data_IF_144356775964
#
_entry.id   IF_144356775964
#
_cell.length_a   1.000
_cell.length_b   1.000
_cell.length_c   1.000
_cell.angle_alpha   90.00
_cell.angle_beta   90.00
_cell.angle_gamma   90.00
#
_symmetry.space_group_name_H-M   'P 1'
#
loop_
_entity.id
_entity.type
_entity.pdbx_description
1 polymer ?
#
# COMPACT_ATOMS: atom_id res chain seq x y z
N UNK A 1 17.65 8.27 2.67
CA UNK A 1 17.86 8.38 4.20
C UNK A 1 17.27 6.71 4.22
N UNK A 2 17.59 5.51 5.13
CA UNK A 2 16.96 4.47 5.25
C UNK A 2 17.67 3.84 6.69
N UNK A 3 16.22 2.70 7.22
CA UNK A 3 16.84 1.93 8.66
C UNK A 3 18.23 1.31 8.36
N UNK A 4 19.30 1.44 9.44
CA UNK A 4 20.71 0.48 8.87
C UNK A 4 20.80 0.11 10.38
N UNK A 5 19.81 0.03 11.32
CA UNK A 5 19.95 -0.69 12.22
C UNK A 5 18.92 -0.57 13.41
N UNK A 6 18.23 -1.84 13.61
CA UNK A 6 17.21 -1.90 15.03
C UNK A 6 17.60 -2.74 15.88
N UNK A 7 17.34 -1.83 17.12
CA UNK A 7 17.60 -2.70 18.36
C UNK A 7 16.00 -3.14 19.39
N UNK A 8 15.33 -3.98 19.39
CA UNK A 8 14.24 -4.17 20.26
C UNK A 8 14.66 -4.84 21.68
N UNK A 9 14.10 -4.11 22.67
CA UNK A 9 14.45 -5.35 24.35
C UNK A 9 12.56 -5.11 24.34
N UNK A 10 13.03 -5.87 25.65
CA UNK A 10 11.56 -6.21 26.33
C UNK A 10 10.57 -6.07 25.62
N UNK A 11 10.08 -6.76 25.01
CA UNK A 11 9.04 -6.40 23.57
C UNK A 11 8.34 -7.80 23.25
N UNK A 12 7.12 -8.35 23.80
CA UNK A 12 6.68 -9.51 23.25
C UNK A 12 7.95 -10.44 23.24
N UNK A 13 7.85 -11.21 22.20
CA UNK A 13 9.26 -12.51 22.17
C UNK A 13 10.69 -12.23 22.79
N UNK A 14 10.97 -10.57 23.03
CA UNK A 14 12.31 -10.65 23.34
C UNK A 14 12.35 -10.05 24.04
N UNK A 15 13.57 -10.46 25.26
CA UNK A 15 13.88 -10.20 26.45
C UNK A 15 14.39 -8.79 26.68
N UNK A 16 15.43 -8.96 27.88
CA UNK A 16 16.16 -7.51 28.34
C UNK A 16 17.38 -7.26 27.74
N UNK A 17 18.16 -8.93 27.41
CA UNK A 17 19.05 -8.73 26.10
C UNK A 17 18.63 -8.28 24.69
N UNK A 18 17.21 -8.87 24.34
CA UNK A 18 16.58 -7.90 22.91
C UNK A 18 17.37 -8.57 22.11
N UNK A 19 17.00 -7.73 20.69
CA UNK A 19 17.61 -8.09 19.38
C UNK A 19 17.71 -7.33 18.86
N UNK A 20 18.39 -7.49 17.90
CA UNK A 20 19.25 -6.66 16.63
C UNK A 20 19.16 -6.39 15.26
N UNK A 21 18.77 -6.32 14.42
CA UNK A 21 18.90 -6.22 13.17
C UNK A 21 19.35 -5.27 12.42
N UNK A 22 20.29 -5.74 11.32
CA UNK A 22 20.61 -4.62 10.47
C UNK A 22 20.02 -5.02 9.23
N UNK A 23 19.74 -3.94 8.43
CA UNK A 23 19.04 -3.60 7.10
C UNK A 23 20.67 -2.28 5.70
N UNK A 24 20.29 -2.93 4.84
CA UNK A 24 20.77 -2.25 3.69
C UNK A 24 19.54 -1.49 2.79
N UNK A 25 20.07 -0.18 2.24
CA UNK A 25 19.13 0.08 1.40
C UNK A 25 18.90 -0.37 0.18
N UNK A 26 17.55 -0.61 0.15
CA UNK A 26 16.71 -1.47 -1.03
C UNK A 26 15.95 -2.76 -0.28
N UNK A 27 16.04 -3.72 -0.65
CA UNK A 27 15.11 -5.20 -0.39
C UNK A 27 15.98 -6.05 0.51
N UNK A 28 15.37 -6.28 2.20
CA UNK A 28 15.53 -6.49 2.80
C UNK A 28 14.90 -7.84 3.64
N UNK A 29 15.22 -8.86 3.37
CA UNK A 29 14.50 -9.69 4.24
C UNK A 29 14.47 -10.15 5.66
N UNK A 30 13.79 -10.59 6.29
CA UNK A 30 13.72 -11.02 8.02
C UNK A 30 12.76 -12.94 7.70
N UNK A 31 13.76 -13.55 7.88
CA UNK A 31 13.98 -14.98 7.90
C UNK A 31 13.63 -15.59 9.22
N UNK A 32 13.14 -16.76 9.39
CA UNK A 32 13.15 -17.97 10.35
C UNK A 32 11.57 -18.51 10.62
N UNK A 33 12.14 -19.50 11.78
CA UNK A 33 10.73 -20.53 11.76
C UNK A 33 9.43 -19.48 12.12
N UNK A 34 8.57 -20.15 12.01
CA UNK A 34 6.96 -19.87 12.74
C UNK A 34 7.08 -19.40 14.16
N UNK A 35 6.82 -18.21 14.71
CA UNK A 35 6.82 -17.64 16.24
C UNK A 35 8.12 -17.72 16.57
N UNK A 36 9.15 -17.21 15.38
CA UNK A 36 10.73 -16.65 15.89
C UNK A 36 10.45 -15.46 16.37
N UNK A 37 9.59 -14.47 15.85
CA UNK A 37 9.36 -13.34 16.65
C UNK A 37 9.70 -12.07 15.23
N UNK A 38 9.43 -12.55 13.41
CA UNK A 38 9.35 -11.47 12.39
C UNK A 38 8.29 -10.70 12.56
N UNK A 39 6.89 -11.08 12.86
CA UNK A 39 6.13 -10.15 13.11
C UNK A 39 5.86 -8.94 14.32
N UNK A 40 6.51 -9.80 15.07
CA UNK A 40 7.02 -8.71 16.57
C UNK A 40 7.98 -7.42 16.02
N UNK A 41 9.07 -7.95 14.85
CA UNK A 41 10.18 -7.32 14.36
C UNK A 41 9.27 -5.82 13.72
N UNK A 42 8.45 -6.26 12.78
CA UNK A 42 7.42 -5.58 11.91
C UNK A 42 6.91 -4.92 12.76
N UNK A 43 6.05 -5.35 13.86
CA UNK A 43 5.16 -4.24 14.59
C UNK A 43 5.80 -3.41 15.32
N UNK A 44 7.12 -3.83 15.84
CA UNK A 44 8.03 -2.70 16.49
C UNK A 44 8.56 -1.31 15.68
N UNK A 45 8.76 -1.61 14.17
CA UNK A 45 9.24 -0.50 13.41
C UNK A 45 7.64 0.16 12.91
N UNK A 46 6.26 0.11 12.98
CA UNK A 46 5.24 0.00 12.77
C UNK A 46 4.68 1.42 13.91
N UNK A 47 5.01 0.06 15.32
CA UNK A 47 4.66 1.42 16.49
C UNK A 47 5.88 2.41 16.37
N UNK A 48 6.79 2.46 16.04
CA UNK A 48 8.05 3.27 16.02
C UNK A 48 7.47 4.70 15.72
N UNK A 49 7.36 4.18 14.06
CA UNK A 49 7.23 5.03 13.33
C UNK A 49 5.29 6.01 13.61
N UNK A 50 4.83 5.33 14.26
CA UNK A 50 3.20 5.39 13.99
C UNK A 50 2.87 6.19 15.50
N UNK A 51 3.93 6.26 16.61
CA UNK A 51 3.60 7.09 17.52
C UNK A 51 3.50 8.37 18.35
N UNK A 52 4.14 9.04 17.07
CA UNK A 52 3.89 10.40 16.99
C UNK A 52 2.76 10.98 15.85
N UNK A 53 3.01 10.18 14.34
CA UNK A 53 1.78 10.25 13.92
C UNK A 53 0.67 10.01 13.89
N UNK A 54 -0.43 11.23 13.04
CA UNK A 54 -1.51 11.23 13.28
C UNK A 54 -2.43 9.65 13.05
N UNK A 55 -1.96 9.26 12.08
CA UNK A 55 -2.33 8.07 11.29
C UNK A 55 -1.98 6.45 12.12
N UNK A 56 -2.38 6.60 13.45
CA UNK A 56 -2.09 5.45 14.08
C UNK A 56 -2.97 4.16 13.60
N UNK A 57 -2.11 3.17 13.25
CA UNK A 57 -2.87 1.78 12.42
C UNK A 57 -2.69 1.16 13.81
N UNK A 58 -1.57 1.14 14.44
CA UNK A 58 -0.86 0.09 15.66
C UNK A 58 -0.80 0.69 16.91
N UNK A 59 -1.01 0.19 17.92
CA UNK A 59 -0.56 0.79 19.48
C UNK A 59 0.25 0.01 19.93
N UNK A 60 1.33 0.79 20.52
CA UNK A 60 1.78 -0.17 22.06
C UNK A 60 1.01 -0.48 23.42
N UNK A 61 0.52 -1.63 23.32
CA UNK A 61 -0.55 -1.76 24.74
C UNK A 61 0.77 -2.55 25.75
N UNK A 62 -0.43 -2.86 27.00
CA UNK A 62 0.41 -3.91 28.34
C UNK A 62 0.62 -5.47 27.84
N UNK A 63 -0.08 -6.15 26.61
CA UNK A 63 0.33 -7.09 26.62
C UNK A 63 1.43 -7.08 25.70
N UNK A 64 1.89 -6.17 25.35
CA UNK A 64 3.48 -6.07 24.28
C UNK A 64 4.20 -6.05 25.24
N UNK A 65 4.57 -5.67 26.46
CA UNK A 65 5.68 -5.74 27.38
C UNK A 65 6.04 -7.29 27.19
N UNK A 66 6.95 -7.52 27.19
CA UNK A 66 7.77 -9.25 27.31
C UNK A 66 7.28 -9.41 28.90
N UNK A 67 7.03 -11.05 28.50
CA UNK A 67 6.80 -11.59 29.96
C UNK A 67 8.28 -12.40 30.66
N UNK A 68 8.62 -12.80 31.45
CA UNK A 68 9.59 -13.45 31.59
C UNK A 68 9.12 -15.05 31.93
N UNK A 69 9.75 -16.08 32.35
CA UNK A 69 9.22 -17.32 32.65
C UNK A 69 8.81 -17.33 34.38
N UNK A 70 9.20 -16.35 34.75
CA UNK A 70 8.70 -16.01 36.23
C UNK A 70 7.12 -15.47 36.02
N UNK A 71 6.47 -15.24 35.16
CA UNK A 71 5.17 -14.39 34.72
C UNK A 71 5.87 -13.28 34.90
N UNK A 72 6.52 -12.41 35.11
CA UNK A 72 7.01 -11.04 35.49
C UNK A 72 6.77 -10.12 34.15
N UNK A 73 5.86 -9.16 33.70
CA UNK A 73 6.24 -8.34 32.98
C UNK A 73 7.08 -6.98 32.63
N UNK A 74 7.74 -6.97 31.68
CA UNK A 74 8.98 -6.09 32.08
C UNK A 74 7.95 -4.48 32.74
N UNK A 75 9.34 -3.61 32.79
CA UNK A 75 9.18 -2.10 33.22
C UNK A 75 8.80 -1.05 32.03
N UNK A 76 9.77 -1.60 31.07
CA UNK A 76 9.72 -0.70 29.74
C UNK A 76 9.92 -1.28 29.00
N UNK A 77 10.04 -1.29 27.77
CA UNK A 77 10.26 -2.02 26.43
C UNK A 77 11.02 -0.68 25.57
N UNK A 78 11.89 -0.88 24.93
CA UNK A 78 13.16 0.05 24.64
C UNK A 78 13.16 -0.01 23.05
N UNK A 79 13.30 0.41 21.99
CA UNK A 79 13.16 0.69 20.72
C UNK A 79 14.12 1.44 19.88
N UNK A 80 15.95 1.15 20.20
CA UNK A 80 16.36 2.01 19.44
C UNK A 80 16.54 1.75 17.60
N UNK A 81 16.42 2.78 16.91
CA UNK A 81 16.48 2.81 15.27
C UNK A 81 17.77 3.60 14.88
N UNK A 82 18.66 3.35 14.18
CA UNK A 82 19.60 4.09 13.58
C UNK A 82 19.15 4.02 11.81
N UNK A 83 19.62 5.10 11.62
CA UNK A 83 19.58 5.50 10.43
C UNK A 83 20.75 6.14 9.30
N UNK A 84 20.93 5.93 8.40
CA UNK A 84 21.92 6.32 6.72
C UNK A 84 21.01 7.29 6.12
N UNK A 85 21.85 8.16 5.72
CA UNK A 85 22.17 9.13 4.34
C UNK A 85 20.64 10.26 4.58
N UNK A 86 20.93 10.31 6.04
CA UNK A 86 19.98 10.97 6.94
C UNK A 86 20.11 12.60 6.37
N UNK A 87 18.80 13.88 5.75
CA UNK A 87 19.23 14.85 5.62
C UNK A 87 19.63 15.77 6.82
N UNK A 88 20.81 16.70 6.61
CA UNK A 88 21.20 17.72 7.72
C UNK A 88 20.02 18.39 8.48
N UNK A 89 18.71 18.77 7.75
CA UNK A 89 17.24 19.29 7.98
C UNK A 89 16.90 18.76 9.20
N UNK A 90 16.95 17.61 9.25
CA UNK A 90 16.19 16.49 10.29
C UNK A 90 17.75 16.36 11.41
N UNK A 91 17.58 17.95 12.30
CA UNK A 91 18.69 18.28 12.76
C UNK A 91 18.69 17.14 14.45
N UNK A 92 17.19 17.22 14.82
CA UNK A 92 16.71 16.31 15.99
C UNK A 92 17.56 14.87 15.76
N UNK A 93 17.76 14.18 14.87
CA UNK A 93 17.96 12.88 14.72
C UNK A 93 19.89 12.76 13.73
N UNK A 94 20.11 14.02 13.59
CA UNK A 94 21.05 14.06 12.47
C UNK A 94 21.67 13.64 13.85
N UNK A 95 23.18 13.24 13.46
CA UNK A 95 24.22 12.68 14.29
C UNK A 95 25.85 13.13 12.96
N UNK A 96 26.26 13.97 13.25
CA UNK A 96 27.58 14.12 12.50
C UNK A 96 28.98 13.29 12.76
N UNK A 97 28.51 12.76 13.71
CA UNK A 97 29.57 12.00 14.52
C UNK A 97 29.66 10.51 13.59
N UNK A 98 28.39 10.15 13.59
CA UNK A 98 28.04 8.87 12.40
C UNK A 98 29.34 8.68 11.24
N UNK A 99 30.05 7.20 11.14
CA UNK A 99 30.73 6.89 10.27
C UNK A 99 30.27 6.92 8.90
N UNK A 100 30.51 8.35 8.09
CA UNK A 100 30.40 8.86 7.10
C UNK A 100 29.58 10.03 7.08
N UNK A 101 29.19 10.88 8.44
CA UNK A 101 28.90 11.99 8.89
C UNK A 101 27.22 11.76 8.14
N UNK A 102 26.52 11.51 7.76
CA UNK A 102 25.30 11.45 7.45
C UNK A 102 24.15 10.47 8.31
N UNK A 103 24.88 9.53 9.53
CA UNK A 103 23.79 8.67 10.37
C UNK A 103 22.81 9.94 11.06
N UNK A 104 21.79 9.31 11.61
CA UNK A 104 21.03 9.49 12.88
C UNK A 104 20.68 8.12 13.78
N UNK A 105 19.78 9.04 14.40
CA UNK A 105 19.08 8.14 15.59
C UNK A 105 18.03 8.71 16.45
N UNK A 106 17.29 7.52 16.75
CA UNK A 106 16.49 7.53 17.44
C UNK A 106 15.93 6.50 18.45
N UNK A 107 15.24 6.55 19.52
CA UNK A 107 15.11 6.11 20.38
C UNK A 107 13.59 6.28 20.71
N UNK A 108 12.86 5.31 21.49
CA UNK A 108 11.12 5.17 21.73
C UNK A 108 11.28 4.24 22.78
N UNK A 109 11.24 4.81 24.08
CA UNK A 109 11.12 3.84 25.43
C UNK A 109 9.11 3.91 26.10
N UNK A 110 9.02 2.70 25.79
CA UNK A 110 7.32 2.72 26.34
C UNK A 110 7.13 2.19 27.75
N UNK A 111 6.93 2.74 28.83
CA UNK A 111 7.04 2.30 29.96
C UNK A 111 5.74 2.06 30.82
N UNK A 112 5.66 1.29 31.91
CA UNK A 112 4.43 1.34 32.49
C UNK A 112 4.04 2.11 33.63
N UNK A 113 3.26 2.60 33.84
CA UNK A 113 2.86 4.08 34.89
C UNK A 113 1.40 4.39 35.56
N UNK A 114 1.85 3.99 36.94
CA UNK A 114 0.40 4.35 37.81
C UNK A 114 -0.04 5.35 37.83
N UNK A 115 -0.99 5.54 36.92
CA UNK A 115 -1.99 6.79 36.99
C UNK A 115 -2.69 7.07 38.18
N UNK A 116 -3.01 8.09 38.63
CA UNK A 116 -3.19 8.56 40.01
C UNK A 116 -4.48 8.01 40.63
N UNK A 117 -5.25 7.65 39.49
CA UNK A 117 -6.42 6.33 39.88
C UNK A 117 -6.40 5.05 40.13
N UNK A 118 -4.72 4.62 40.09
CA UNK A 118 -4.30 3.67 39.97
C UNK A 118 -4.99 2.44 39.32
N UNK A 119 -5.05 3.32 37.77
CA UNK A 119 -4.89 2.69 36.73
C UNK A 119 -3.73 2.41 36.22
N UNK A 120 -3.39 1.46 35.66
CA UNK A 120 -2.02 1.61 34.83
C UNK A 120 -1.80 1.82 33.58
N UNK A 121 -1.23 2.38 32.88
CA UNK A 121 -1.19 3.23 31.87
C UNK A 121 0.24 3.18 30.82
N UNK A 122 0.13 2.85 29.72
CA UNK A 122 1.40 2.87 28.93
C UNK A 122 1.91 4.27 28.91
N UNK A 123 3.11 4.69 28.84
CA UNK A 123 3.72 6.22 28.26
C UNK A 123 4.65 5.57 27.41
N UNK A 124 4.42 6.39 26.32
CA UNK A 124 5.76 6.70 25.01
C UNK A 124 6.81 7.66 25.85
N UNK A 125 8.09 7.60 25.45
CA UNK A 125 8.59 8.34 25.83
C UNK A 125 9.46 8.40 24.37
N UNK A 126 9.72 9.47 23.43
CA UNK A 126 10.86 9.66 22.14
C UNK A 126 11.96 10.67 22.09
N UNK A 127 13.26 10.37 21.78
CA UNK A 127 14.33 11.15 21.75
C UNK A 127 15.15 10.95 20.48
N UNK A 128 15.56 12.51 19.69
CA UNK A 128 16.51 11.86 18.91
C UNK A 128 18.07 11.94 19.90
N UNK A 129 18.88 12.76 18.70
CA UNK A 129 20.67 12.62 19.74
C UNK A 129 20.33 13.36 20.78
N UNK A 130 21.37 12.97 21.89
CA UNK A 130 21.02 13.67 23.09
C UNK A 130 20.78 12.93 24.31
N UNK A 131 19.97 13.65 25.24
CA UNK A 131 19.42 13.58 26.39
C UNK A 131 17.89 12.87 26.01
N UNK A 132 17.22 12.29 26.59
CA UNK A 132 15.90 11.27 26.69
C UNK A 132 15.08 12.72 27.31
N UNK A 133 15.29 13.95 27.06
CA UNK A 133 14.44 14.68 27.79
C UNK A 133 13.83 15.73 26.53
N UNK A 134 14.64 16.08 25.22
CA UNK A 134 13.98 16.21 24.13
C UNK A 134 12.79 15.36 23.24
N UNK A 135 12.06 14.96 23.23
CA UNK A 135 11.61 15.00 22.36
C UNK A 135 10.90 15.45 21.02
N UNK A 136 10.77 14.25 20.07
CA UNK A 136 10.99 14.49 18.48
C UNK A 136 9.76 15.37 18.13
N UNK A 137 10.00 16.32 17.27
CA UNK A 137 8.92 16.66 16.67
C UNK A 137 7.92 15.90 15.86
N UNK A 138 7.04 16.34 15.11
CA UNK A 138 5.77 15.53 14.28
C UNK A 138 6.85 15.14 13.00
N UNK A 139 7.19 16.70 12.66
CA UNK A 139 8.36 16.97 11.39
C UNK A 139 9.32 16.15 10.70
N UNK A 140 9.83 15.63 12.01
CA UNK A 140 10.37 14.29 11.95
C UNK A 140 10.41 13.17 11.44
N UNK A 141 9.22 12.63 12.41
CA UNK A 141 8.36 11.43 11.80
C UNK A 141 7.02 11.89 10.39
N UNK A 142 6.76 12.91 9.66
CA UNK A 142 6.41 12.97 8.68
C UNK A 142 7.65 12.92 7.67
N UNK A 143 8.83 13.26 7.86
CA UNK A 143 9.85 12.80 7.22
C UNK A 143 10.14 11.20 6.81
N UNK A 144 9.74 10.57 6.98
CA UNK A 144 9.49 8.54 7.03
C UNK A 144 7.84 8.23 6.69
N UNK A 145 7.73 7.73 5.47
CA UNK A 145 6.09 7.34 5.03
C UNK A 145 6.21 6.09 5.18
N UNK A 146 5.88 5.51 6.48
CA UNK A 146 5.82 4.16 6.39
C UNK A 146 4.61 3.14 6.39
N UNK A 147 4.58 2.33 4.98
CA UNK A 147 3.23 1.61 5.17
C UNK A 147 3.70 -0.05 5.05
N UNK A 148 2.93 -0.18 5.67
CA UNK A 148 2.55 -1.81 5.99
C UNK A 148 1.93 -2.63 5.39
N UNK A 149 2.00 -3.75 4.65
CA UNK A 149 1.32 -4.78 3.77
C UNK A 149 1.46 -6.14 4.96
N UNK A 150 0.53 -6.14 5.71
CA UNK A 150 -0.01 -7.66 6.09
C UNK A 150 -0.57 -8.50 5.61
N UNK A 151 0.16 -10.16 5.70
CA UNK A 151 -0.22 -11.08 5.00
C UNK A 151 -1.08 -11.12 4.52
N UNK A 152 -0.77 -10.69 2.84
CA UNK A 152 -1.93 -10.04 1.71
C UNK A 152 -3.25 -11.10 1.75
N UNK A 153 -4.13 -11.07 2.55
CA UNK A 153 -4.96 -11.88 2.94
C UNK A 153 -6.12 -11.08 2.81
N UNK A 154 -6.36 -9.80 2.62
CA UNK A 154 -7.19 -8.65 2.44
C UNK A 154 -7.14 -7.31 1.43
N UNK A 155 -6.09 -8.14 0.31
CA UNK A 155 -5.74 -7.31 -0.75
C UNK A 155 -7.25 -6.62 -1.09
N UNK A 156 -7.73 -7.85 -1.74
CA UNK A 156 -9.16 -7.29 -2.08
C UNK A 156 -10.37 -6.26 -1.41
N UNK A 157 -10.15 -6.28 -0.08
CA UNK A 157 -10.96 -5.14 0.85
C UNK A 157 -10.43 -3.93 0.34
N UNK A 158 -8.61 -4.30 0.81
CA UNK A 158 -8.09 -2.97 0.27
C UNK A 158 -8.58 -2.13 -1.05
N UNK A 159 -8.98 -2.76 -1.51
CA UNK A 159 -9.05 -2.07 -3.14
C UNK A 159 -10.49 -1.79 -3.36
N UNK A 160 -11.37 -2.30 -2.85
CA UNK A 160 -13.27 -1.80 -2.67
C UNK A 160 -13.30 -0.57 -2.87
N UNK A 161 -14.13 0.42 -3.33
CA UNK A 161 -14.76 1.31 -3.45
C UNK A 161 -14.81 1.70 -1.93
N UNK A 162 -13.82 2.37 -1.48
CA UNK A 162 -14.13 3.44 0.16
C UNK A 162 -13.17 4.65 0.07
N UNK A 163 -13.57 5.30 0.71
CA UNK A 163 -12.68 6.81 0.90
C UNK A 163 -11.31 6.48 1.42
N UNK A 164 -11.05 5.16 2.07
CA UNK A 164 -9.78 4.87 2.25
C UNK A 164 -9.01 3.88 1.64
N UNK A 165 -9.83 3.41 0.30
CA UNK A 165 -9.01 2.58 -0.49
C UNK A 165 -7.88 3.14 -1.34
N UNK A 166 -6.87 1.95 -1.09
CA UNK A 166 -5.55 2.14 -2.07
C UNK A 166 -5.50 2.56 -3.47
N UNK A 167 -6.62 2.72 -4.16
CA UNK A 167 -6.66 3.11 -5.54
C UNK A 167 -7.45 4.96 -5.17
N UNK A 168 -8.05 4.99 -3.72
CA UNK A 168 -8.38 6.44 -3.64
C UNK A 168 -7.31 7.47 -3.21
N UNK A 169 -6.50 6.70 -2.13
CA UNK A 169 -5.02 7.36 -2.01
C UNK A 169 -4.34 7.11 -3.33
N UNK A 170 -4.27 6.61 -4.05
CA UNK A 170 -3.41 6.50 -5.36
C UNK A 170 -3.89 7.96 -6.33
N UNK A 171 -4.90 8.08 -6.38
CA UNK A 171 -6.08 8.94 -7.16
C UNK A 171 -5.50 10.33 -6.66
N UNK A 172 -5.34 10.36 -5.54
CA UNK A 172 -5.40 11.72 -4.74
C UNK A 172 -3.48 12.04 -4.59
N UNK A 173 -2.98 11.32 -4.78
CA UNK A 173 -1.54 11.08 -4.77
C UNK A 173 -0.95 11.46 -6.59
N UNK A 174 -1.18 11.21 -7.09
CA UNK A 174 -1.25 11.71 -8.37
C UNK A 174 -2.04 12.81 -9.35
N UNK A 175 -3.37 13.25 -8.33
CA UNK A 175 -3.60 14.56 -8.30
C UNK A 175 -3.83 15.66 -6.78
N UNK A 176 -2.82 16.70 -7.19
CA UNK A 176 -2.33 17.07 -5.84
C UNK A 176 -2.55 18.40 -6.31
N UNK A 177 -2.80 18.93 -7.32
CA UNK A 177 -3.35 20.16 -7.48
C UNK A 177 -5.02 20.49 -7.82
N UNK A 178 -5.22 21.47 -6.75
CA UNK A 178 -7.02 22.08 -6.99
C UNK A 178 -7.48 22.42 -8.39
N UNK A 179 -6.87 22.48 -9.36
CA UNK A 179 -7.17 22.80 -10.72
C UNK A 179 -7.74 21.97 -11.35
N UNK A 180 -6.70 20.65 -11.32
CA UNK A 180 -7.44 19.62 -12.24
C UNK A 180 -8.19 18.67 -11.07
N UNK A 181 -8.32 19.18 -9.80
CA UNK A 181 -9.34 18.05 -8.81
C UNK A 181 -10.32 18.41 -9.27
N UNK A 182 -10.52 20.84 -9.49
CA UNK A 182 -12.07 20.98 -10.36
C UNK A 182 -12.61 21.06 -11.75
N UNK A 183 -11.29 20.52 -12.54
CA UNK A 183 -12.25 19.83 -13.87
C UNK A 183 -12.31 18.47 -13.24
N UNK A 184 -12.30 17.31 -12.81
CA UNK A 184 -12.66 16.28 -12.88
C UNK A 184 -14.11 16.35 -12.12
N UNK A 185 -14.20 17.39 -10.67
CA UNK A 185 -15.57 17.57 -10.55
C UNK A 185 -16.51 18.26 -11.53
N UNK A 186 -16.32 18.91 -12.21
CA UNK A 186 -16.79 19.68 -13.15
C UNK A 186 -17.45 18.89 -14.31
N UNK A 187 -16.54 17.60 -15.00
CA UNK A 187 -16.99 16.56 -15.78
C UNK A 187 -18.48 15.83 -15.01
N UNK A 188 -18.10 15.75 -13.52
CA UNK A 188 -18.88 14.88 -12.93
C UNK A 188 -20.33 15.95 -12.69
N UNK A 189 -20.14 17.07 -11.91
CA UNK A 189 -21.86 18.22 -12.27
C UNK A 189 -22.42 18.44 -13.35
N UNK A 190 -21.55 18.22 -15.07
CA UNK A 190 -22.07 18.07 -15.96
C UNK A 190 -22.94 16.65 -16.21
N UNK A 191 -22.28 16.02 -16.20
CA UNK A 191 -22.88 14.37 -16.23
C UNK A 191 -24.25 14.42 -14.90
N UNK A 192 -23.87 15.04 -13.95
CA UNK A 192 -24.97 14.54 -13.21
C UNK A 192 -26.09 15.61 -13.53
N UNK A 193 -25.87 17.11 -14.14
CA UNK A 193 -27.35 17.77 -14.95
C UNK A 193 -27.42 17.19 -15.51
N UNK A 194 -26.71 16.36 -16.78
CA UNK A 194 -27.64 15.58 -17.60
C UNK A 194 -28.65 14.38 -17.72
N UNK A 195 -28.00 13.81 -16.62
CA UNK A 195 -28.93 12.91 -15.89
C UNK A 195 -30.26 13.35 -15.47
N UNK A 196 -30.27 14.28 -14.62
CA UNK A 196 -31.31 14.79 -13.77
C UNK A 196 -32.33 15.75 -14.47
N UNK A 197 -31.72 16.08 -15.75
CA UNK A 197 -32.80 16.03 -16.79
C UNK A 197 -33.75 15.24 -17.70
N UNK A 198 -33.21 14.07 -17.49
CA UNK A 198 -33.74 13.00 -17.98
C UNK A 198 -35.44 12.87 -17.55
N UNK A 199 -36.20 12.31 -18.44
CA UNK A 199 -37.68 12.63 -17.95
C UNK A 199 -37.97 11.61 -17.02
N UNK A 200 -37.37 10.20 -16.74
CA UNK A 200 -37.04 9.53 -15.59
C UNK A 200 -37.10 9.72 -14.59
N UNK A 201 -36.21 10.46 -14.41
CA UNK A 201 -36.00 11.28 -13.20
C UNK A 201 -36.54 12.65 -12.34
N UNK A 202 -37.23 13.58 -13.66
CA UNK A 202 -38.27 14.56 -13.27
C UNK A 202 -39.62 13.37 -13.28
N UNK A 203 -40.20 12.73 -13.86
CA UNK A 203 -40.95 11.99 -13.32
C UNK A 203 -41.01 11.53 -11.87
N UNK A 204 -39.90 11.20 -11.44
CA UNK A 204 -39.86 10.21 -10.06
C UNK A 204 -39.72 11.66 -9.11
N UNK A 205 -38.85 12.71 -9.64
CA UNK A 205 -39.24 13.70 -8.16
C UNK A 205 -40.54 14.36 -8.41
N UNK A 206 -40.78 14.17 -9.12
CA UNK A 206 -42.58 14.93 -9.41
C UNK A 206 -43.77 13.45 -8.52
N UNK A 207 -43.37 12.60 -9.03
CA UNK A 207 -44.36 11.59 -8.06
C UNK A 207 -43.79 11.66 -6.38
N UNK A 208 -42.73 12.02 -5.67
CA UNK A 208 -42.11 12.26 -4.60
C UNK A 208 -42.93 13.26 -4.06
N UNK A 209 -42.88 14.38 -4.79
CA UNK A 209 -43.49 15.12 -4.58
C UNK A 209 -44.72 15.70 -4.41
N UNK A 210 -45.77 15.11 -5.49
CA UNK A 210 -47.36 15.05 -5.35
C UNK A 210 -47.70 14.47 -4.47
N UNK A 211 -47.17 13.21 -3.95
CA UNK A 211 -47.24 12.72 -2.47
C UNK A 211 -47.03 12.96 -1.43
N UNK A 212 -46.03 13.77 -1.29
CA UNK A 212 -45.75 14.45 -0.18
C UNK A 212 -46.66 15.73 -0.10
N UNK A 213 -47.36 16.58 -1.15
CA UNK A 213 -48.25 17.30 -0.77
C UNK A 213 -49.46 17.05 -0.31
N UNK A 214 -49.98 15.61 -0.71
CA UNK A 214 -51.11 14.55 -0.27
C UNK A 214 -51.02 14.50 1.22
N UNK A 215 -49.73 14.22 1.77
CA UNK A 215 -49.86 13.85 3.26
C UNK A 215 -49.32 15.13 4.28
N UNK A 216 -49.07 16.39 3.32
CA UNK A 216 -48.75 17.79 4.37
C UNK A 216 -49.97 18.24 4.72
N UNK A 217 -50.65 18.26 3.53
CA UNK A 217 -51.93 19.01 4.07
C UNK A 217 -52.15 20.23 4.22
N UNK A 218 -51.38 21.30 3.99
CA UNK A 218 -50.99 22.83 4.02
C UNK A 218 -49.91 22.83 5.00
N UNK A 219 -49.35 21.79 6.45
CA UNK A 219 -49.12 22.01 7.86
C UNK A 219 -47.40 22.34 7.10
N UNK A 220 -47.20 22.05 6.19
CA UNK A 220 -45.64 21.35 5.66
C UNK A 220 -45.04 21.44 4.52
N UNK A 221 -44.86 23.21 4.11
CA UNK A 221 -44.34 23.23 2.67
C UNK A 221 -42.97 22.64 2.38
N UNK A 222 -42.74 21.42 2.63
CA UNK A 222 -41.32 21.17 1.94
C UNK A 222 -41.57 20.35 0.61
N UNK A 223 -40.38 20.83 -0.30
CA UNK A 223 -40.39 20.54 -1.31
C UNK A 223 -38.97 19.37 -1.68
N UNK A 224 -38.83 17.96 -2.08
CA UNK A 224 -38.16 16.82 -2.04
C UNK A 224 -37.31 17.41 -3.00
N UNK A 225 -35.48 17.75 -3.62
CA UNK A 225 -35.18 17.54 -4.65
C UNK A 225 -34.20 16.19 -4.68
N UNK A 226 -34.33 15.30 -6.07
CA UNK A 226 -33.52 14.25 -6.07
C UNK A 226 -31.89 14.52 -6.48
N UNK A 227 -31.01 14.37 -6.11
CA UNK A 227 -29.93 14.21 -6.25
C UNK A 227 -29.03 12.93 -6.87
N UNK A 228 -28.56 13.19 -7.66
CA UNK A 228 -26.95 11.60 -7.81
C UNK A 228 -25.78 11.92 -7.12
N UNK A 229 -24.79 11.72 -7.50
CA UNK A 229 -24.03 11.70 -6.39
C UNK A 229 -22.95 13.15 -6.19
N UNK A 230 -22.51 13.34 -4.53
CA UNK A 230 -22.12 14.70 -4.75
C UNK A 230 -20.97 14.86 -5.44
N UNK A 231 -20.83 16.18 -6.46
CA UNK A 231 -19.97 16.19 -7.09
C UNK A 231 -19.01 16.78 -6.47
N UNK A 232 -17.89 15.79 -5.72
CA UNK A 232 -16.56 16.23 -4.90
C UNK A 232 -15.21 15.25 -5.44
N UNK A 233 -14.17 15.79 -5.20
CA UNK A 233 -13.10 15.16 -6.02
C UNK A 233 -13.18 13.70 -4.81
N UNK A 234 -13.49 13.67 -3.83
CA UNK A 234 -13.19 12.36 -2.73
C UNK A 234 -14.11 11.50 -3.18
N UNK A 235 -15.68 11.62 -3.52
CA UNK A 235 -16.36 11.13 -4.37
C UNK A 235 -16.11 10.61 -5.27
N UNK A 236 -15.18 11.16 -6.30
CA UNK A 236 -14.63 10.95 -7.67
C UNK A 236 -13.65 9.13 -6.85
N UNK A 237 -13.00 9.86 -6.17
CA UNK A 237 -12.09 8.86 -6.08
C UNK A 237 -12.36 7.62 -5.07
N UNK A 238 -13.21 7.78 -4.53
CA UNK A 238 -13.63 6.89 -3.21
C UNK A 238 -15.05 5.76 -4.54
N UNK A 239 -15.11 6.47 -5.68
CA UNK A 239 -15.71 5.35 -6.27
C UNK A 239 -15.12 4.62 -7.15
N UNK A 240 -13.85 4.81 -6.98
CA UNK A 240 -13.16 4.02 -7.83
C UNK A 240 -13.32 2.56 -7.49
N UNK A 241 -13.04 1.63 -8.97
CA UNK A 241 -13.41 -0.09 -8.70
C UNK A 241 -11.97 -0.20 -9.83
N UNK A 242 -11.23 -1.49 -9.35
CA UNK A 242 -10.35 -2.00 -9.89
C UNK A 242 -11.09 -3.63 -11.07
N UNK A 243 -11.08 -3.45 -12.06
CA UNK A 243 -11.38 -4.68 -12.82
C UNK A 243 -10.67 -5.50 -13.69
N UNK A 244 -10.16 -6.46 -13.66
CA UNK A 244 -9.06 -7.24 -14.48
C UNK A 244 -9.39 -7.37 -15.56
N UNK A 245 -8.79 -7.12 -16.42
CA UNK A 245 -8.97 -7.69 -17.52
C UNK A 245 -7.91 -8.97 -18.20
N UNK A 246 -7.77 -9.97 -18.67
CA UNK A 246 -6.78 -10.91 -19.43
C UNK A 246 -6.23 -9.62 -20.12
N UNK A 247 -4.70 -10.11 -20.09
CA UNK A 247 -3.70 -10.03 -20.84
C UNK A 247 -3.92 -9.54 -22.67
N UNK A 248 -4.19 -10.69 -22.63
CA UNK A 248 -4.31 -11.89 -24.03
C UNK A 248 -5.32 -12.01 -24.42
N UNK A 249 -5.96 -11.61 -25.49
CA UNK A 249 -7.29 -12.11 -25.72
C UNK A 249 -7.69 -12.90 -27.10
N UNK A 250 -7.79 -13.69 -26.98
CA UNK A 250 -7.85 -15.26 -28.35
C UNK A 250 -9.29 -14.78 -29.10
N UNK A 251 -9.02 -14.32 -30.48
CA UNK A 251 -9.99 -13.86 -31.10
C UNK A 251 -9.67 -14.93 -32.54
N UNK A 252 -11.23 -15.68 -32.67
CA UNK A 252 -10.64 -16.60 -33.90
C UNK A 252 -11.12 -15.61 -35.18
N UNK A 253 -10.23 -15.14 -36.19
CA UNK A 253 -10.04 -14.78 -37.14
C UNK A 253 -9.97 -15.05 -38.42
N UNK A 254 -10.30 -15.22 -39.46
CA UNK A 254 -10.05 -15.28 -40.94
C UNK A 254 -8.36 -14.63 -41.51
N UNK A 255 -8.06 -15.40 -42.19
CA UNK A 255 -6.25 -14.95 -42.70
C UNK A 255 -6.78 -13.62 -43.45
N UNK A 256 -7.62 -12.96 -43.90
CA UNK A 256 -7.69 -12.21 -44.14
C UNK A 256 -7.58 -10.59 -43.75
N UNK A 257 -8.75 -10.93 -42.27
CA UNK A 257 -9.14 -10.25 -40.55
C UNK A 257 -7.04 -10.21 -40.37
N UNK A 258 -6.69 -11.27 -40.25
CA UNK A 258 -5.26 -11.42 -39.92
C UNK A 258 -4.20 -10.27 -40.55
N UNK A 259 -4.02 -10.43 -41.38
CA UNK A 259 -3.31 -9.28 -42.41
C UNK A 259 -3.71 -7.85 -42.29
N UNK A 260 -4.82 -7.35 -42.20
CA UNK A 260 -5.48 -6.35 -41.90
C UNK A 260 -4.54 -5.99 -40.47
N UNK A 261 -4.97 -6.85 -39.35
CA UNK A 261 -4.58 -6.79 -37.98
C UNK A 261 -2.73 -6.64 -37.98
N UNK A 262 -2.16 -7.30 -38.73
CA UNK A 262 -0.65 -7.47 -38.75
C UNK A 262 -0.35 -6.01 -39.29
N UNK A 263 -0.81 -5.14 -40.36
CA UNK A 263 -0.89 -4.61 -40.99
C UNK A 263 -1.24 -2.94 -40.41
N UNK A 264 -1.65 -3.06 -39.69
CA UNK A 264 -2.17 -1.81 -38.47
C UNK A 264 -1.10 -2.03 -37.03
N UNK A 265 -1.13 -3.03 -37.32
CA UNK A 265 0.35 -3.33 -35.77
C UNK A 265 1.68 -2.84 -36.52
N UNK A 266 1.87 -2.93 -37.40
CA UNK A 266 2.99 -2.28 -38.52
C UNK A 266 3.12 -1.06 -38.20
N UNK A 267 1.96 -0.45 -39.18
CA UNK A 267 1.82 1.12 -39.56
C UNK A 267 1.81 1.63 -37.82
N UNK A 268 1.67 1.19 -36.33
CA UNK A 268 1.73 1.69 -35.20
C UNK A 268 2.81 1.34 -34.42
N UNK A 269 3.87 1.12 -34.88
CA UNK A 269 4.93 0.07 -34.18
C UNK A 269 4.69 -0.65 -33.24
N UNK A 270 3.63 -1.34 -33.26
CA UNK A 270 2.68 -2.23 -32.27
C UNK A 270 2.80 -3.99 -32.67
N UNK A 271 3.84 -4.36 -33.21
CA UNK A 271 4.37 -5.19 -33.45
C UNK A 271 4.16 -6.72 -32.79
N UNK A 272 4.60 -5.83 -31.45
CA UNK A 272 4.60 -7.20 -30.35
C UNK A 272 3.30 -7.72 -29.48
N UNK A 273 2.20 -6.79 -29.90
CA UNK A 273 0.83 -6.93 -29.41
C UNK A 273 -0.26 -7.57 -30.44
N UNK A 274 -0.17 -8.40 -31.06
CA UNK A 274 -0.60 -9.50 -31.75
C UNK A 274 0.33 -10.47 -31.90
N UNK A 275 -0.03 -11.86 -31.53
CA UNK A 275 0.90 -13.17 -31.82
C UNK A 275 -0.21 -14.15 -32.51
N UNK A 276 0.45 -15.10 -33.22
CA UNK A 276 -0.32 -15.86 -33.79
C UNK A 276 0.43 -17.23 -33.36
N UNK A 277 -0.42 -18.37 -33.07
CA UNK A 277 -0.03 -19.87 -32.67
C UNK A 277 -1.18 -20.73 -33.04
N UNK A 278 -0.64 -22.12 -33.03
CA UNK A 278 -1.85 -23.11 -33.65
C UNK A 278 -3.39 -22.94 -32.83
N UNK A 279 -3.27 -22.30 -31.74
CA UNK A 279 -4.27 -22.04 -30.96
C UNK A 279 -5.67 -20.68 -32.00
N UNK A 280 -4.80 -20.14 -32.31
CA UNK A 280 -5.23 -18.98 -33.03
C UNK A 280 -4.50 -17.41 -32.84
N UNK A 281 -5.54 -16.42 -32.95
CA UNK A 281 -4.88 -15.39 -33.16
C UNK A 281 -4.96 -14.50 -31.56
N UNK A 282 -3.89 -13.94 -30.88
CA UNK A 282 -3.89 -13.17 -29.60
C UNK A 282 -3.91 -11.83 -29.95
N UNK A 283 -4.83 -10.76 -29.27
CA UNK A 283 -4.67 -9.49 -29.12
C UNK A 283 -4.11 -9.19 -27.92
N UNK A 284 -3.57 -8.08 -27.62
CA UNK A 284 -3.09 -7.08 -26.36
C UNK A 284 -3.88 -6.93 -26.11
N UNK A 285 -4.93 -6.36 -25.22
CA UNK A 285 -5.77 -5.88 -24.62
C UNK A 285 -5.57 -4.20 -24.86
N UNK A 286 -4.61 -4.09 -24.42
CA UNK A 286 -4.15 -2.88 -24.63
C UNK A 286 -4.42 -1.88 -26.45
N UNK A 287 -4.22 -2.92 -26.96
CA UNK A 287 -4.45 -2.77 -28.44
C UNK A 287 -6.15 -1.94 -28.92
N UNK A 288 -6.95 -1.97 -27.78
CA UNK A 288 -8.10 -2.08 -27.87
C UNK A 288 -8.55 -0.01 -27.39
N UNK A 289 -7.56 0.29 -27.11
CA UNK A 289 -7.41 1.62 -26.76
C UNK A 289 -7.30 2.65 -28.02
N UNK A 290 -6.99 2.10 -29.26
CA UNK A 290 -6.77 3.20 -30.44
C UNK A 290 -7.40 1.99 -31.92
N UNK A 291 -8.38 1.39 -31.74
CA UNK A 291 -9.38 0.91 -32.64
C UNK A 291 -10.50 0.80 -33.54
N UNK A 292 -10.23 2.78 -33.82
CA UNK A 292 -11.09 3.16 -35.15
C UNK A 292 -10.97 2.76 -35.92
N UNK A 293 -8.94 2.62 -35.98
CA UNK A 293 -8.85 1.85 -37.82
C UNK A 293 -9.15 0.51 -38.25
N UNK A 294 -9.24 0.11 -37.27
CA UNK A 294 -9.33 -1.63 -37.49
C UNK A 294 -11.07 -1.82 -38.45
N UNK A 295 -10.95 -3.26 -38.73
CA UNK A 295 -12.50 -3.76 -39.32
C UNK A 295 -13.46 -3.79 -38.02
N UNK A 296 -14.20 -2.59 -38.61
CA UNK A 296 -15.19 -2.57 -37.50
C UNK A 296 -16.32 -3.73 -37.18
N UNK A 297 -15.99 -4.95 -37.74
CA UNK A 297 -16.43 -6.01 -37.25
C UNK A 297 -15.68 -6.91 -35.96
N UNK A 298 -14.31 -7.08 -36.75
CA UNK A 298 -13.27 -7.19 -35.35
C UNK A 298 -13.47 -6.45 -33.91
N UNK A 299 -13.63 -5.20 -34.25
CA UNK A 299 -13.63 -4.46 -33.39
C UNK A 299 -14.40 -4.55 -32.13
N UNK A 300 -15.58 -5.18 -33.22
CA UNK A 300 -16.87 -5.14 -32.19
C UNK A 300 -17.02 -7.13 -31.26
N UNK A 301 -16.18 -7.69 -32.37
CA UNK A 301 -15.94 -9.27 -31.58
C UNK A 301 -14.74 -8.87 -29.84
N UNK A 302 -13.61 -8.09 -30.61
CA UNK A 302 -12.70 -7.65 -29.40
C UNK A 302 -13.64 -7.32 -28.73
N UNK A 303 -14.42 -6.14 -28.34
CA UNK A 303 -15.20 -5.26 -27.52
C UNK A 303 -15.82 -6.25 -26.60
N UNK A 304 -16.42 -7.09 -27.51
CA UNK A 304 -17.10 -7.99 -26.86
C UNK A 304 -16.60 -8.83 -25.48
N UNK A 305 -15.40 -9.55 -26.36
CA UNK A 305 -14.63 -10.50 -25.42
C UNK A 305 -14.12 -9.32 -24.36
N UNK A 306 -13.53 -8.58 -24.76
CA UNK A 306 -12.40 -7.33 -23.61
C UNK A 306 -13.72 -6.96 -22.69
N UNK A 307 -15.12 -6.76 -23.07
CA UNK A 307 -15.92 -6.47 -21.81
C UNK A 307 -16.04 -7.19 -21.23
N UNK A 308 -16.07 -8.75 -20.97
CA UNK A 308 -15.74 -9.21 -19.53
C UNK A 308 -14.80 -9.21 -18.86
N UNK A 309 -14.85 -7.89 -18.41
CA UNK A 309 -13.85 -7.42 -17.18
C UNK A 309 -14.06 -8.20 -15.85
N UNK A 310 -13.58 -8.83 -14.80
CA UNK A 310 -13.35 -9.67 -14.07
C UNK A 310 -13.60 -8.65 -12.58
N UNK A 311 -14.31 -8.16 -11.70
CA UNK A 311 -14.17 -8.33 -10.37
C UNK A 311 -13.42 -9.12 -9.45
N UNK A 312 -12.43 -8.29 -8.92
CA UNK A 312 -11.65 -8.46 -7.97
C UNK A 312 -11.92 -9.93 -7.41
N UNK A 313 -13.34 -10.17 -6.56
CA UNK A 313 -13.75 -11.13 -5.79
C UNK A 313 -13.68 -12.50 -6.88
N UNK A 314 -13.31 -12.65 -8.41
CA UNK A 314 -13.86 -13.43 -9.48
C UNK A 314 -12.21 -13.77 -9.53
N UNK A 315 -11.04 -12.64 -8.75
CA UNK A 315 -9.55 -13.64 -9.11
C UNK A 315 -8.92 -14.17 -8.02
N UNK A 316 -7.77 -14.76 -8.70
CA UNK A 316 -7.41 -15.30 -7.95
C UNK A 316 -6.86 -14.46 -6.82
N UNK A 317 -6.18 -14.85 -5.16
CA UNK A 317 -5.77 -14.09 -4.30
C UNK A 317 -4.27 -13.78 -4.42
N UNK A 318 -3.54 -14.33 -5.46
CA UNK A 318 -2.32 -14.32 -5.60
C UNK A 318 -1.96 -13.48 -6.45
N UNK A 319 -3.34 -13.56 -7.57
CA UNK A 319 -3.11 -11.98 -8.59
C UNK A 319 -3.19 -11.03 -7.87
N UNK A 320 -4.22 -11.04 -7.20
CA UNK A 320 -4.93 -9.17 -6.63
C UNK A 320 -4.09 -9.01 -5.52
N UNK A 321 -3.24 -9.92 -4.72
CA UNK A 321 -2.20 -9.48 -3.90
C UNK A 321 -1.28 -8.76 -4.74
N UNK A 322 -0.53 -9.26 -5.94
CA UNK A 322 0.34 -8.27 -7.26
C UNK A 322 -0.37 -7.21 -7.04
N UNK A 323 -1.49 -7.13 -7.49
CA UNK A 323 -2.32 -5.81 -8.16
C UNK A 323 -2.18 -4.70 -6.83
N UNK A 324 -2.51 -5.42 -5.71
CA UNK A 324 -2.13 -4.25 -4.47
C UNK A 324 -1.30 -3.85 -4.29
N UNK A 325 0.10 -4.59 -4.20
CA UNK A 325 1.59 -4.24 -4.25
C UNK A 325 2.02 -2.99 -5.07
N UNK A 326 1.04 -3.47 -6.52
CA UNK A 326 1.63 -2.74 -7.44
C UNK A 326 0.76 -1.65 -7.34
N UNK A 327 -0.24 -1.50 -6.90
CA UNK A 327 -0.53 -0.09 -6.45
C UNK A 327 -0.37 0.66 -5.24
N UNK A 328 -0.28 0.06 -4.39
CA UNK A 328 0.59 0.45 -3.07
C UNK A 328 2.01 1.37 -3.78
N UNK A 329 3.22 0.63 -4.50
CA UNK A 329 4.00 1.16 -4.83
C UNK A 329 4.30 2.24 -6.02
N UNK A 330 3.18 2.10 -6.55
CA UNK A 330 2.69 3.48 -7.69
C UNK A 330 3.13 4.36 -6.57
N UNK A 331 1.90 4.41 -5.46
CA UNK A 331 1.35 5.74 -4.68
C UNK A 331 2.78 6.37 -3.88
N UNK A 332 3.87 5.29 -3.73
CA UNK A 332 5.26 5.66 -3.03
C UNK A 332 6.25 6.19 -3.79
N UNK A 333 6.23 5.31 -5.17
CA UNK A 333 7.03 6.43 -6.26
C UNK A 333 6.91 7.74 -6.78
N UNK A 334 5.21 7.96 -6.38
CA UNK A 334 5.22 10.03 -6.36
C UNK A 334 5.73 10.61 -5.69
N UNK A 335 6.91 11.62 -5.77
CA UNK A 335 7.48 12.38 -4.87
C UNK A 335 6.62 13.07 -4.59
N UNK A 336 6.62 13.25 -2.97
CA UNK A 336 6.24 13.72 -1.64
C UNK A 336 6.78 15.30 -1.56
N UNK A 337 6.68 16.05 -1.47
CA UNK A 337 7.22 17.56 -0.70
C UNK A 337 7.83 16.86 0.65
N UNK A 338 8.89 16.86 1.06
CA UNK A 338 8.85 16.61 2.39
C UNK A 338 9.19 15.05 3.12
N UNK A 339 8.82 14.50 2.26
CA UNK A 339 8.85 12.89 2.43
C UNK A 339 10.20 12.29 2.35
N UNK A 340 11.41 11.79 2.89
CA UNK A 340 12.78 11.63 2.39
C UNK A 340 12.93 10.31 2.58
N UNK A 341 12.32 9.44 2.90
CA UNK A 341 12.06 8.35 2.87
C UNK A 341 10.85 7.37 3.02
N UNK A 342 10.75 6.52 2.11
CA UNK A 342 9.63 5.45 1.97
C UNK A 342 9.69 4.02 2.66
N UNK A 343 9.10 3.77 3.28
CA UNK A 343 10.15 2.58 4.19
C UNK A 343 8.04 1.17 4.27
N UNK A 344 8.71 0.37 3.00
CA UNK A 344 7.58 -0.52 2.49
C UNK A 344 7.85 -1.60 3.52
N UNK A 345 7.29 -2.00 4.77
CA UNK A 345 6.58 -3.35 5.40
C UNK A 345 6.20 -4.43 4.45
N UNK A 346 6.79 -5.54 4.45
CA UNK A 346 5.53 -6.68 3.46
C UNK A 346 5.42 -7.66 4.68
N UNK A 347 4.36 -8.05 5.32
CA UNK A 347 4.53 -9.64 6.07
C UNK A 347 4.07 -11.03 4.68
N UNK A 348 4.99 -11.63 4.64
CA UNK A 348 5.15 -12.88 3.68
C UNK A 348 4.28 -12.57 2.44
N UNK A 349 5.21 -12.10 1.13
CA UNK A 349 4.56 -11.75 -0.12
C UNK A 349 4.84 -12.69 -0.19
N UNK A 350 4.76 -13.86 -0.77
CA UNK A 350 4.73 -15.09 -1.09
C UNK A 350 2.93 -15.77 -0.58
N UNK A 351 2.42 -15.20 0.11
CA UNK A 351 1.32 -16.38 0.55
C UNK A 351 0.57 -15.87 -0.34
N UNK A 352 -0.20 -17.36 -0.68
CA UNK A 352 -0.96 -17.68 -1.64
C UNK A 352 -0.27 -17.37 -3.29
N UNK A 353 0.60 -17.40 -3.08
CA UNK A 353 1.44 -16.93 -4.28
C UNK A 353 2.01 -18.46 -4.86
N UNK A 354 2.28 -19.17 -6.53
CA UNK A 354 2.94 -20.36 -7.36
C UNK A 354 4.30 -19.93 -6.79
N UNK A 355 4.89 -20.63 -6.80
CA UNK A 355 6.61 -20.28 -6.87
C UNK A 355 7.13 -19.59 -8.30
N UNK A 356 6.73 -19.73 -9.43
CA UNK A 356 6.49 -18.89 -10.37
C UNK A 356 6.48 -17.02 -10.26
N UNK A 357 5.00 -17.24 -9.29
CA UNK A 357 4.69 -15.52 -8.88
C UNK A 357 6.00 -15.87 -8.22
N UNK A 358 5.81 -16.20 -6.88
CA UNK A 358 7.30 -15.51 -5.61
C UNK A 358 8.36 -15.20 -6.38
N UNK A 359 9.18 -15.66 -7.86
CA UNK A 359 10.21 -15.32 -8.99
C UNK A 359 9.73 -13.92 -9.31
N UNK A 360 8.34 -13.46 -9.47
CA UNK A 360 8.24 -12.31 -10.42
C UNK A 360 8.06 -11.10 -9.44
N UNK A 361 7.27 -11.10 -7.66
CA UNK A 361 7.09 -10.23 -6.89
C UNK A 361 8.48 -9.90 -6.43
N UNK A 362 9.80 -10.75 -6.16
CA UNK A 362 11.15 -10.41 -5.77
C UNK A 362 11.93 -9.76 -7.17
N UNK A 363 11.17 -9.74 -8.41
CA UNK A 363 12.37 -8.94 -9.08
C UNK A 363 11.39 -7.93 -9.46
N UNK A 364 10.07 -7.72 -9.38
CA UNK A 364 9.60 -6.71 -8.90
C UNK A 364 9.68 -5.36 -7.99
N UNK A 365 10.30 -6.50 -6.74
CA UNK A 365 10.55 -5.63 -5.84
C UNK A 365 12.27 -4.44 -5.85
N UNK A 366 12.71 -5.73 -6.34
CA UNK A 366 13.80 -5.07 -6.76
C UNK A 366 13.99 -4.09 -7.81
N UNK A 367 13.68 -4.09 -9.25
CA UNK A 367 13.06 -3.72 -10.21
C UNK A 367 12.84 -1.93 -9.06
N UNK A 368 11.89 -2.06 -8.61
CA UNK A 368 11.49 -0.61 -8.06
C UNK A 368 12.27 -0.04 -7.10
N UNK A 369 13.25 -0.71 -6.68
CA UNK A 369 14.42 0.19 -5.73
C UNK A 369 15.31 0.68 -6.63
N UNK A 370 15.58 0.24 -8.04
CA UNK A 370 16.31 0.55 -9.07
C UNK A 370 15.62 2.36 -9.53
N UNK A 371 14.93 2.23 -9.25
CA UNK A 371 14.43 3.39 -9.67
C UNK A 371 14.97 5.24 -8.91
N UNK A 372 14.55 6.12 -9.28
CA UNK A 372 14.96 7.71 -8.24
C UNK A 372 14.05 7.52 -6.90
N UNK A 373 13.25 6.34 -6.90
CA UNK A 373 12.79 6.31 -5.80
C UNK A 373 13.68 5.57 -4.48
N UNK A 374 13.37 6.77 -3.48
CA UNK A 374 13.51 6.66 -2.05
C UNK A 374 13.03 5.47 -1.26
N UNK A 375 12.63 3.71 -1.64
CA UNK A 375 11.93 2.99 -0.82
C UNK A 375 12.95 2.12 -0.32
N UNK A 376 12.73 2.00 0.69
CA UNK A 376 13.36 0.36 1.98
C UNK A 376 12.08 -0.62 1.69
N UNK A 377 12.82 -1.40 1.59
CA UNK A 377 11.74 -2.34 1.41
C UNK A 377 12.13 -3.39 2.10
N UNK A 378 11.34 -4.22 3.56
CA UNK A 378 11.59 -5.21 4.56
C UNK A 378 10.38 -5.70 4.36
N UNK A 379 10.73 -6.96 4.14
CA UNK A 379 9.25 -8.18 4.46
C UNK A 379 10.24 -9.54 5.50
N UNK A 380 9.00 -9.91 5.94
CA UNK A 380 9.22 -11.10 6.14
C UNK A 380 8.97 -12.21 5.27
N UNK A 381 9.56 -13.59 5.43
CA UNK A 381 9.56 -14.59 4.56
C UNK A 381 9.70 -16.07 5.52
N UNK A 382 9.16 -16.90 4.93
CA UNK A 382 9.39 -18.76 5.04
C UNK A 382 9.75 -18.97 4.09
N UNK A 383 9.48 -18.49 2.76
CA UNK A 383 9.85 -19.33 1.41
C UNK A 383 11.23 -19.11 1.32
N UNK A 384 12.39 -20.26 0.90
CA UNK A 384 13.39 -20.80 0.53
C UNK A 384 13.93 -20.11 -0.65
N UNK A 385 13.00 -19.87 -1.70
CA UNK A 385 12.30 -19.26 -3.31
C UNK A 385 12.69 -18.08 -3.03
N UNK A 386 12.27 -17.26 -2.21
CA UNK A 386 12.22 -15.52 -2.44
C UNK A 386 13.65 -15.16 -1.44
N UNK A 387 13.84 -16.04 -0.48
CA UNK A 387 14.81 -15.58 0.44
C UNK A 387 16.56 -15.75 -0.55
N UNK A 388 16.22 -16.89 -0.72
CA UNK A 388 17.59 -17.10 -2.18
C UNK A 388 17.65 -15.50 -3.16
N UNK A 389 16.95 -15.14 -3.45
CA UNK A 389 17.18 -14.01 -4.49
C UNK A 389 17.50 -13.07 -3.82
N UNK A 390 17.17 -12.90 -2.46
CA UNK A 390 17.97 -11.73 -1.76
C UNK A 390 19.35 -11.66 -1.69
N UNK A 391 19.98 -10.13 -1.74
CA UNK A 391 21.53 -10.65 -1.43
C UNK A 391 21.72 -11.08 -0.12
N UNK A 392 22.73 -12.06 -0.06
CA UNK A 392 23.09 -12.76 1.64
C UNK A 392 23.09 -11.04 2.85
N UNK A 393 23.88 -10.16 2.12
CA UNK A 393 24.15 -9.07 3.19
C UNK A 393 23.08 -8.42 3.56
N UNK A 394 21.48 -8.69 3.20
CA UNK A 394 20.46 -7.68 3.14
C UNK A 394 19.22 -8.97 3.94
N UNK A 395 20.11 -10.30 4.33
CA UNK A 395 19.05 -11.14 4.96
C UNK A 395 19.72 -10.83 6.72
N UNK A 396 18.22 -11.03 7.20
CA UNK A 396 18.10 -11.21 8.71
C UNK A 396 17.74 -12.68 9.42
N UNK A 397 18.55 -13.25 9.62
CA UNK A 397 17.93 -15.12 10.24
C UNK A 397 17.45 -14.98 12.08
N UNK A 398 16.34 -14.99 12.11
CA UNK A 398 15.60 -15.00 13.78
C UNK A 398 15.73 -16.58 14.10
N UNK A 399 16.10 -16.89 15.33
CA UNK A 399 16.36 -18.10 15.67
C UNK A 399 16.13 -18.29 17.00
N UNK A 400 15.33 -19.22 17.84
CA UNK A 400 15.11 -19.21 19.18
C UNK A 400 16.28 -20.59 19.24
N UNK A 401 17.13 -20.16 20.35
CA UNK A 401 17.93 -21.10 21.17
C UNK A 401 17.76 -21.08 22.59
N UNK A 402 17.69 -21.99 23.56
CA UNK A 402 17.66 -21.86 24.57
C UNK A 402 16.46 -20.97 25.35
N UNK A 403 15.46 -21.14 24.74
CA UNK A 403 13.89 -19.77 24.91
C UNK A 403 14.37 -18.85 24.36
N UNK A 404 15.41 -18.21 24.47
CA UNK A 404 16.39 -17.03 24.02
C UNK A 404 15.94 -16.70 22.27
N UNK A 405 15.39 -15.56 21.69
CA UNK A 405 15.61 -15.20 20.51
C UNK A 405 16.70 -14.59 19.68
N UNK A 406 17.58 -14.87 18.99
CA UNK A 406 18.48 -14.58 18.65
C UNK A 406 18.48 -13.62 16.82
N UNK A 407 19.19 -12.89 16.69
CA UNK A 407 19.11 -12.15 14.88
C UNK A 407 20.95 -12.66 14.44
N UNK A 408 20.86 -13.05 13.43
CA UNK A 408 22.22 -13.45 12.54
C UNK A 408 21.86 -12.76 11.83
N UNK A 409 22.42 -11.50 11.24
CA UNK A 409 22.72 -10.82 10.04
C UNK A 409 23.73 -11.46 9.15
N UNK A 410 23.45 -11.99 7.65
CA UNK A 410 24.49 -12.37 7.09
C UNK A 410 25.47 -11.35 6.22
#
# INVERSE_FOLDING_TARGET
MYIEKLTIKNFRAFDEDGITLQFNKGVNAIIGENNSGKSAVMDAIRIAFSTVTYKKDIFFTRADFHVSEDGNAADFALFDIYLEEVPTRLVEIWNPESVGGQGGEFHIRFERVIAANGIEKVRAIHWGIGTEGNPLSSDTFDAMDVMFLGALRDSENEMKPARNSKLAQLLRSLVPDEVTRAELVDILNSANKTLLEKEELKKTRKTINDNLARIEQDFLSQHVDIGLIEPRFDSIASSLRAWVKPKWILVSISDGEYSRAQQYAREHEDNRKIQQNEKGIYFETSILENVEDMAPELVTRINEIASSSFELYQNGLGYNNLLFMSTVLGDMAIERGGVYQHLLLIEEPEAHLHPQLQELVHTFLSDTNQGDANIQIIFTSHSPTLASKVDIGNINLIYENAHKKYCLPF
#
